data_IF_124201937545
#
_entry.id   IF_124201937545
#
_cell.length_a   1.000
_cell.length_b   1.000
_cell.length_c   1.000
_cell.angle_alpha   90.00
_cell.angle_beta   90.00
_cell.angle_gamma   90.00
#
_symmetry.space_group_name_H-M   'P 1'
#
loop_
_entity.id
_entity.type
_entity.pdbx_description
1 polymer ?
#
# COMPACT_ATOMS: atom_id res chain seq x y z
N UNK A 1 -0.55 52.35 32.50
CA UNK A 1 -1.93 52.39 31.99
C UNK A 1 -1.90 51.63 30.92
N UNK A 2 -2.70 50.38 31.16
CA UNK A 2 -3.77 49.94 29.74
C UNK A 2 -3.65 50.01 28.81
N UNK A 3 -3.05 49.02 27.87
CA UNK A 3 -4.02 48.13 27.14
C UNK A 3 -5.54 48.46 26.27
N UNK A 4 -4.64 47.92 24.82
CA UNK A 4 -5.82 47.30 24.21
C UNK A 4 -4.91 46.47 23.14
N UNK A 5 -5.22 44.97 23.14
CA UNK A 5 -4.57 43.90 22.29
C UNK A 5 -5.38 43.97 21.05
N UNK A 6 -4.37 43.45 20.19
CA UNK A 6 -4.71 43.02 18.94
C UNK A 6 -3.66 41.37 18.58
N UNK A 7 -4.44 40.71 19.21
CA UNK A 7 -3.73 39.38 18.76
C UNK A 7 -4.52 38.75 17.49
N UNK A 8 -3.40 38.88 16.58
CA UNK A 8 -3.88 37.94 15.14
C UNK A 8 -2.61 36.79 15.68
N UNK A 9 -4.06 35.54 16.04
CA UNK A 9 -2.97 34.16 16.40
C UNK A 9 -3.68 33.75 14.51
N UNK A 10 -1.97 33.85 14.24
CA UNK A 10 -2.70 32.78 12.50
C UNK A 10 -1.96 30.98 13.52
N UNK A 11 -2.84 30.76 14.20
CA UNK A 11 -2.49 29.29 14.50
C UNK A 11 -2.53 28.41 13.06
N UNK A 12 -1.17 28.10 12.98
CA UNK A 12 -1.11 26.75 12.12
C UNK A 12 -1.40 25.47 12.61
N UNK A 13 -2.41 25.15 13.07
CA UNK A 13 -3.04 24.28 13.05
C UNK A 13 -2.85 23.25 12.01
N UNK A 14 -2.19 21.86 12.29
CA UNK A 14 -2.04 21.14 11.41
C UNK A 14 -2.97 20.39 11.62
N UNK A 15 -4.18 20.55 10.73
CA UNK A 15 -5.40 20.13 10.40
C UNK A 15 -5.09 18.75 9.77
N UNK A 16 -4.72 17.78 10.64
CA UNK A 16 -5.16 16.50 10.28
C UNK A 16 -6.70 16.00 9.91
N UNK A 17 -7.03 16.47 9.17
CA UNK A 17 -8.71 16.12 8.62
C UNK A 17 -8.79 14.56 9.22
N UNK A 18 -8.76 14.21 10.31
CA UNK A 18 -9.78 13.48 10.60
C UNK A 18 -11.50 13.71 10.18
N UNK A 19 -11.62 13.10 9.20
CA UNK A 19 -13.07 13.42 9.23
C UNK A 19 -13.73 12.89 10.62
N UNK A 20 -14.01 13.60 11.35
CA UNK A 20 -15.31 12.92 12.34
C UNK A 20 -16.54 13.41 11.45
N UNK A 21 -16.83 12.51 10.98
CA UNK A 21 -18.80 12.12 11.35
C UNK A 21 -17.91 11.57 12.34
N UNK A 22 -19.57 13.10 13.02
CA UNK A 22 -19.99 12.91 14.43
C UNK A 22 -20.25 11.65 14.88
N UNK A 23 -19.92 10.59 15.56
CA UNK A 23 -20.11 8.90 16.07
C UNK A 23 -21.73 9.59 16.98
N UNK A 24 -22.58 9.38 15.62
CA UNK A 24 -23.51 8.62 16.78
C UNK A 24 -23.53 7.64 17.34
N UNK A 25 -24.33 7.93 18.38
CA UNK A 25 -24.34 7.35 19.62
C UNK A 25 -24.18 5.32 19.27
N UNK A 26 -22.57 5.35 19.40
CA UNK A 26 -22.53 3.95 18.75
C UNK A 26 -22.61 2.48 19.83
N UNK A 27 -23.48 2.00 19.01
CA UNK A 27 -24.07 0.77 20.14
C UNK A 27 -22.78 0.23 20.72
N UNK A 28 -23.39 -0.81 21.74
CA UNK A 28 -22.32 -1.33 22.51
C UNK A 28 -21.82 -2.92 21.72
N UNK A 29 -22.58 -3.04 20.50
CA UNK A 29 -21.89 -4.05 20.06
C UNK A 29 -20.88 -3.34 18.79
N UNK A 30 -20.91 -2.30 18.79
CA UNK A 30 -20.34 -1.77 17.67
C UNK A 30 -18.52 -1.05 18.48
N UNK A 31 -18.83 -0.78 19.53
CA UNK A 31 -17.40 -0.75 20.65
C UNK A 31 -16.73 -2.16 20.83
N UNK A 32 -17.65 -3.00 20.66
CA UNK A 32 -17.16 -4.65 21.13
C UNK A 32 -16.26 -4.88 20.02
N UNK A 33 -16.73 -4.65 18.62
CA UNK A 33 -16.29 -4.76 17.45
C UNK A 33 -15.06 -4.12 17.06
N UNK A 34 -14.70 -2.79 17.03
CA UNK A 34 -13.92 -2.09 17.32
C UNK A 34 -12.96 -2.59 18.14
N UNK A 35 -13.22 -3.22 19.36
CA UNK A 35 -11.99 -3.51 20.20
C UNK A 35 -11.37 -4.70 19.70
N UNK A 36 -12.18 -5.90 19.47
CA UNK A 36 -11.96 -7.08 18.90
C UNK A 36 -11.02 -6.51 17.80
N UNK A 37 -11.58 -5.76 17.08
CA UNK A 37 -10.51 -5.30 15.67
C UNK A 37 -8.81 -4.81 15.78
N UNK A 38 -9.29 -4.12 16.79
CA UNK A 38 -7.69 -3.33 17.53
C UNK A 38 -7.07 -4.64 17.82
N UNK A 39 -7.60 -5.43 18.59
CA UNK A 39 -6.43 -6.59 19.12
C UNK A 39 -6.01 -7.41 17.67
N UNK A 40 -6.80 -7.57 16.82
CA UNK A 40 -6.32 -8.44 15.80
C UNK A 40 -5.48 -7.48 14.69
N UNK A 41 -5.46 -6.13 14.55
CA UNK A 41 -4.69 -5.66 13.90
C UNK A 41 -2.88 -5.28 14.42
N UNK A 42 -3.10 -5.18 15.66
CA UNK A 42 -2.12 -5.43 16.52
C UNK A 42 -1.58 -6.68 16.85
N UNK A 43 -2.14 -8.01 15.67
CA UNK A 43 -1.39 -9.34 15.82
C UNK A 43 -1.62 -10.04 17.44
N UNK A 44 -2.49 -9.57 18.30
CA UNK A 44 -2.52 -9.72 19.51
C UNK A 44 -3.35 -11.48 19.42
N UNK A 45 -2.02 -12.74 19.45
CA UNK A 45 -2.40 -13.72 19.38
C UNK A 45 -3.57 -14.76 20.85
N UNK A 46 -3.71 -13.91 22.25
CA UNK A 46 -4.61 -13.98 22.55
C UNK A 46 -5.44 -12.61 23.71
N UNK A 47 -6.36 -12.92 23.66
CA UNK A 47 -7.21 -11.51 24.04
C UNK A 47 -8.70 -11.73 24.34
N UNK A 48 -9.11 -11.32 25.63
CA UNK A 48 -10.49 -11.60 26.09
C UNK A 48 -11.48 -10.27 26.11
N UNK A 49 -12.74 -11.15 25.72
CA UNK A 49 -13.67 -9.97 25.95
C UNK A 49 -15.45 -10.53 26.43
N UNK A 50 -16.15 -9.92 26.35
CA UNK A 50 -17.02 -10.10 27.34
C UNK A 50 -18.61 -9.98 26.02
N UNK A 51 -19.06 -11.23 25.98
CA UNK A 51 -20.16 -11.26 24.77
C UNK A 51 -21.11 -11.85 25.46
N UNK A 52 -22.53 -11.80 24.86
CA UNK A 52 -23.47 -12.13 25.75
C UNK A 52 -24.23 -12.93 25.02
N UNK A 53 -23.59 -13.69 23.59
CA UNK A 53 -23.79 -14.32 22.81
C UNK A 53 -23.65 -15.76 22.91
N UNK A 54 -23.92 -16.68 21.87
CA UNK A 54 -23.31 -17.97 22.20
C UNK A 54 -21.83 -18.37 21.24
N UNK A 55 -22.32 -17.43 20.48
CA UNK A 55 -21.13 -17.80 18.77
C UNK A 55 -20.01 -16.48 19.01
N UNK A 56 -19.24 -16.65 19.94
CA UNK A 56 -17.76 -16.07 19.69
C UNK A 56 -17.08 -16.03 18.39
N UNK A 57 -17.14 -17.77 17.61
CA UNK A 57 -16.50 -17.69 16.31
C UNK A 57 -17.12 -16.90 15.81
N UNK A 58 -18.10 -16.84 14.96
CA UNK A 58 -18.97 -15.68 14.28
C UNK A 58 -18.67 -14.69 14.58
N UNK A 59 -18.30 -13.89 15.79
CA UNK A 59 -18.37 -12.76 15.80
C UNK A 59 -16.84 -12.17 15.36
N UNK A 60 -15.70 -12.93 16.21
CA UNK A 60 -14.44 -13.06 14.87
C UNK A 60 -14.31 -12.71 14.09
N UNK A 61 -15.09 -13.90 13.08
CA UNK A 61 -14.65 -14.02 12.13
C UNK A 61 -15.66 -13.02 11.38
N UNK A 62 -16.64 -12.45 11.90
CA UNK A 62 -17.39 -10.74 11.23
C UNK A 62 -16.93 -10.09 11.21
N UNK A 63 -16.17 -9.35 12.42
CA UNK A 63 -15.11 -8.61 12.20
C UNK A 63 -14.10 -8.43 11.64
N UNK A 64 -13.31 -9.98 11.14
CA UNK A 64 -12.51 -10.43 10.42
C UNK A 64 -12.73 -9.60 8.60
N UNK A 65 -13.63 -10.27 8.13
CA UNK A 65 -14.53 -10.41 6.95
C UNK A 65 -14.47 -8.50 6.56
N UNK A 66 -14.18 -7.93 7.69
CA UNK A 66 -14.71 -6.11 7.29
C UNK A 66 -13.50 -6.00 6.56
N UNK A 67 -12.23 -6.13 6.66
CA UNK A 67 -11.15 -6.20 6.00
C UNK A 67 -10.29 -7.56 5.29
N UNK A 68 -10.34 -7.39 4.38
CA UNK A 68 -10.16 -8.49 3.19
C UNK A 68 -8.30 -8.99 3.41
N UNK A 69 -7.65 -8.13 4.17
CA UNK A 69 -6.37 -8.40 4.19
C UNK A 69 -6.33 -9.34 5.37
N UNK A 70 -6.94 -8.70 6.82
CA UNK A 70 -6.85 -9.03 7.84
C UNK A 70 -7.69 -10.55 7.95
N UNK A 71 -8.39 -10.77 7.30
CA UNK A 71 -9.57 -11.95 7.14
C UNK A 71 -8.09 -13.24 6.63
N UNK A 72 -7.41 -12.62 5.36
CA UNK A 72 -6.47 -13.72 4.99
C UNK A 72 -5.45 -13.77 5.67
N UNK A 73 -4.80 -12.68 6.56
CA UNK A 73 -4.02 -13.29 7.92
C UNK A 73 -4.18 -13.80 8.80
N UNK A 74 -5.41 -14.32 8.86
CA UNK A 74 -5.84 -15.52 9.97
C UNK A 74 -5.61 -16.91 9.49
N UNK A 75 -5.03 -17.62 10.39
CA UNK A 75 -4.82 -19.12 10.07
C UNK A 75 -5.79 -19.57 10.64
N UNK A 76 -6.21 -19.56 11.95
CA UNK A 76 -6.63 -20.36 13.12
C UNK A 76 -7.50 -19.32 13.82
N UNK A 77 -8.65 -19.47 14.36
CA UNK A 77 -9.90 -19.13 15.40
C UNK A 77 -9.76 -20.28 16.15
N UNK A 78 -9.86 -20.02 17.70
CA UNK A 78 -10.20 -20.83 18.66
C UNK A 78 -10.48 -19.67 19.47
N UNK A 79 -11.98 -20.09 20.43
CA UNK A 79 -12.46 -19.32 21.28
C UNK A 79 -12.96 -20.34 22.66
N UNK A 80 -12.66 -19.98 23.61
CA UNK A 80 -13.33 -20.46 24.91
C UNK A 80 -14.06 -19.92 25.44
N UNK A 81 -15.00 -20.33 26.47
CA UNK A 81 -16.04 -19.64 27.18
C UNK A 81 -15.84 -20.31 28.26
N UNK A 82 -15.62 -18.93 29.38
CA UNK A 82 -16.30 -18.74 30.72
C UNK A 82 -17.20 -17.76 31.29
N UNK A 83 -18.32 -18.02 31.57
CA UNK A 83 -19.64 -17.67 31.63
C UNK A 83 -19.88 -16.58 30.80
N UNK A 84 -19.72 -14.95 31.03
CA UNK A 84 -19.91 -13.89 29.60
C UNK A 84 -18.72 -13.65 29.29
N UNK A 85 -17.53 -14.27 29.88
CA UNK A 85 -16.12 -13.75 28.96
C UNK A 85 -15.73 -15.16 28.46
N UNK A 86 -15.34 -14.65 26.54
CA UNK A 86 -14.56 -15.16 25.89
C UNK A 86 -12.83 -15.11 25.95
N UNK A 87 -12.51 -16.18 25.66
CA UNK A 87 -11.01 -16.07 25.41
C UNK A 87 -10.99 -16.48 24.18
N UNK A 88 -10.34 -15.38 23.20
CA UNK A 88 -10.01 -16.11 21.97
C UNK A 88 -8.39 -15.88 21.51
N UNK A 89 -7.94 -17.12 20.91
CA UNK A 89 -7.12 -17.46 20.87
C UNK A 89 -7.12 -17.49 19.12
N UNK A 90 -5.90 -16.31 18.61
CA UNK A 90 -5.38 -16.72 16.65
C UNK A 90 -4.67 -16.48 16.64
N UNK A 91 -4.12 -17.69 15.61
CA UNK A 91 -3.16 -17.79 15.25
C UNK A 91 -3.32 -17.22 13.96
N UNK A 92 -2.35 -16.29 13.92
CA UNK A 92 -1.36 -15.49 12.42
C UNK A 92 -0.54 -16.01 11.51
N UNK A 93 -0.74 -15.42 10.15
CA UNK A 93 -0.09 -16.28 9.09
C UNK A 93 1.61 -14.95 9.40
N UNK A 94 1.28 -13.58 9.96
CA UNK A 94 2.26 -12.98 9.83
C UNK A 94 2.18 -12.18 11.63
N UNK A 95 3.38 -12.37 12.12
CA UNK A 95 3.26 -11.52 13.58
C UNK A 95 3.47 -9.97 13.47
N UNK A 96 3.26 -9.12 14.52
CA UNK A 96 3.43 -7.76 14.60
C UNK A 96 4.92 -6.78 13.91
N UNK A 97 5.96 -7.60 14.18
CA UNK A 97 7.51 -6.99 13.84
C UNK A 97 7.36 -7.00 12.11
N UNK A 98 6.67 -8.58 11.40
CA UNK A 98 6.47 -8.71 10.15
C UNK A 98 5.75 -7.85 9.82
N UNK A 99 4.68 -7.18 10.18
CA UNK A 99 3.42 -6.19 9.48
C UNK A 99 4.09 -5.14 9.67
N UNK A 100 5.12 -4.85 10.57
CA UNK A 100 5.64 -3.03 10.90
C UNK A 100 6.69 -3.37 9.17
N UNK A 101 7.39 -4.40 9.07
CA UNK A 101 7.90 -4.45 8.11
C UNK A 101 7.97 -4.25 6.73
N UNK A 102 6.49 -5.01 6.61
CA UNK A 102 5.70 -5.11 5.43
C UNK A 102 5.37 -3.78 4.92
N UNK A 103 4.53 -2.95 5.95
CA UNK A 103 3.96 -1.59 5.79
C UNK A 103 5.69 -0.69 5.57
N UNK A 104 6.56 -0.80 6.50
CA UNK A 104 7.86 0.45 5.80
C UNK A 104 8.19 -0.34 4.64
N UNK A 105 8.38 -1.67 4.20
CA UNK A 105 8.90 -2.07 2.63
C UNK A 105 8.31 -0.84 1.86
N UNK A 106 6.56 -1.73 1.80
CA UNK A 106 5.47 -1.27 0.61
C UNK A 106 5.38 0.08 0.50
N UNK A 107 5.93 0.62 1.66
CA UNK A 107 5.32 2.62 1.81
C UNK A 107 6.55 2.79 1.38
N UNK A 108 8.38 2.33 1.18
CA UNK A 108 9.46 2.58 0.59
C UNK A 108 9.13 2.33 -0.80
N UNK A 109 8.54 1.57 -1.30
CA UNK A 109 8.60 1.11 -2.96
C UNK A 109 7.50 1.77 -3.49
N UNK A 110 6.43 2.02 -2.92
CA UNK A 110 5.49 3.12 -3.11
C UNK A 110 5.84 4.30 -3.83
N UNK A 111 6.40 4.89 -2.88
CA UNK A 111 7.04 5.97 -2.79
C UNK A 111 8.37 6.15 -4.02
N UNK A 112 9.06 5.09 -4.19
CA UNK A 112 10.00 5.31 -4.87
C UNK A 112 9.14 4.63 -6.58
N UNK A 113 7.80 4.47 -6.82
CA UNK A 113 7.39 4.00 -7.59
C UNK A 113 6.52 4.84 -8.52
N UNK A 114 5.69 5.56 -7.57
CA UNK A 114 4.66 6.23 -7.80
C UNK A 114 4.84 7.66 -7.90
N UNK A 115 4.29 8.72 -8.94
CA UNK A 115 4.19 9.93 -8.78
C UNK A 115 3.12 10.24 -8.86
N UNK A 116 2.64 11.28 -8.23
CA UNK A 116 1.53 12.06 -7.93
C UNK A 116 0.63 12.53 -8.98
N UNK A 117 1.56 12.94 -9.88
CA UNK A 117 0.93 13.09 -11.25
C UNK A 117 0.49 12.42 -11.91
N UNK A 118 0.95 10.97 -11.67
CA UNK A 118 0.07 9.76 -12.09
C UNK A 118 -1.24 9.57 -12.25
N UNK A 119 -2.16 9.53 -12.58
CA UNK A 119 -4.10 8.67 -13.12
C UNK A 119 -3.69 7.93 -11.97
N UNK A 120 -5.32 6.99 -11.81
CA UNK A 120 -5.39 6.25 -11.21
C UNK A 120 -5.12 4.59 -12.29
N UNK A 121 -5.42 4.76 -13.00
CA UNK A 121 -4.81 3.63 -13.48
C UNK A 121 -3.43 3.46 -14.15
N UNK A 122 -3.18 4.32 -14.13
CA UNK A 122 -1.32 4.59 -14.27
C UNK A 122 -0.89 3.94 -13.15
N UNK A 123 -1.01 4.41 -11.91
CA UNK A 123 -0.90 3.73 -10.61
C UNK A 123 -1.11 2.19 -10.35
N UNK A 124 -2.42 1.49 -10.73
CA UNK A 124 -2.16 0.16 -10.92
C UNK A 124 -1.81 -0.30 -11.38
N UNK A 125 -1.49 0.20 -12.91
CA UNK A 125 -0.80 -0.54 -14.08
C UNK A 125 0.77 -0.22 -13.66
N UNK A 126 1.51 0.33 -13.04
CA UNK A 126 2.75 0.19 -12.38
C UNK A 126 2.65 -0.76 -10.98
N UNK A 127 1.63 -0.65 -10.33
CA UNK A 127 1.72 -1.79 -9.25
C UNK A 127 1.41 -3.12 -9.54
N UNK A 128 0.83 -3.48 -10.74
CA UNK A 128 0.54 -4.33 -11.24
C UNK A 128 1.95 -5.36 -12.38
N UNK A 129 2.70 -4.28 -12.86
CA UNK A 129 4.22 -4.38 -13.56
C UNK A 129 5.24 -4.98 -12.43
N UNK A 130 5.10 -3.96 -11.49
CA UNK A 130 5.61 -3.95 -10.22
C UNK A 130 5.78 -5.76 -9.71
N UNK A 131 5.05 -5.69 -8.62
CA UNK A 131 4.40 -6.93 -8.68
C UNK A 131 4.56 -8.27 -8.98
N UNK A 132 4.51 -8.18 -10.73
CA UNK A 132 4.36 -9.25 -11.70
C UNK A 132 6.38 -9.23 -12.13
N UNK A 133 6.67 -8.32 -11.99
CA UNK A 133 8.48 -8.12 -12.82
C UNK A 133 9.15 -8.55 -11.30
N UNK A 134 8.75 -8.10 -10.06
CA UNK A 134 9.57 -8.88 -8.41
C UNK A 134 9.26 -10.32 -7.98
N UNK A 135 8.18 -10.96 -8.51
CA UNK A 135 7.57 -11.98 -7.74
C UNK A 135 7.91 -12.75 -8.76
N UNK A 136 7.75 -14.45 -8.21
CA UNK A 136 7.76 -15.38 -9.36
C UNK A 136 6.64 -16.29 -8.23
N UNK A 137 5.40 -17.09 -9.29
CA UNK A 137 5.13 -17.96 -8.68
C UNK A 137 5.87 -19.20 -8.24
N UNK A 138 5.13 -19.60 -6.65
CA UNK A 138 5.84 -20.39 -5.39
C UNK A 138 4.83 -21.92 -5.94
N UNK A 139 5.36 -22.48 -6.70
CA UNK A 139 4.75 -24.25 -7.12
C UNK A 139 4.79 -25.22 -5.65
N UNK A 140 6.13 -24.69 -4.52
CA UNK A 140 6.12 -25.01 -3.73
C UNK A 140 5.06 -24.75 -2.63
N UNK A 141 3.92 -23.94 -2.79
CA UNK A 141 3.10 -23.51 -1.91
C UNK A 141 3.47 -23.37 -0.22
N UNK A 142 4.40 -22.36 -0.04
CA UNK A 142 5.25 -22.15 1.12
C UNK A 142 4.77 -20.95 1.20
N UNK A 143 4.69 -19.89 0.23
CA UNK A 143 4.88 -18.81 0.45
C UNK A 143 3.40 -17.77 0.37
N UNK A 144 2.08 -17.65 0.93
CA UNK A 144 0.88 -17.54 1.03
C UNK A 144 1.26 -15.71 1.57
N UNK A 145 1.70 -15.06 2.01
CA UNK A 145 1.63 -14.24 2.84
C UNK A 145 2.65 -12.79 2.59
N UNK A 146 2.45 -11.75 2.59
CA UNK A 146 3.28 -10.64 2.05
C UNK A 146 4.69 -10.35 2.78
N UNK A 147 5.01 -10.70 3.87
CA UNK A 147 6.08 -10.77 4.39
C UNK A 147 6.77 -11.80 3.70
N UNK A 148 6.37 -13.41 3.77
CA UNK A 148 7.09 -14.41 2.51
C UNK A 148 7.44 -13.63 0.98
N UNK A 149 6.54 -13.36 0.77
CA UNK A 149 6.69 -12.51 -0.93
C UNK A 149 7.50 -11.63 -1.07
N UNK A 150 7.65 -10.72 0.07
CA UNK A 150 8.43 -9.91 -0.21
C UNK A 150 10.24 -10.02 0.37
N UNK A 151 10.28 -11.37 1.35
CA UNK A 151 11.53 -11.74 1.26
C UNK A 151 12.37 -13.01 0.40
N UNK A 152 11.60 -13.38 -0.01
CA UNK A 152 12.07 -14.55 -0.96
C UNK A 152 11.63 -14.07 -2.29
N UNK A 153 10.84 -13.51 -2.93
CA UNK A 153 10.27 -12.51 -4.02
C UNK A 153 9.99 -13.89 -4.97
N UNK A 154 8.99 -14.84 -3.79
CA UNK A 154 8.36 -15.69 -4.95
C UNK A 154 6.79 -15.75 -3.72
N UNK A 155 5.64 -16.34 -4.26
CA UNK A 155 4.69 -16.30 -3.42
C UNK A 155 3.49 -17.03 -4.38
N UNK A 156 2.54 -17.87 -4.04
CA UNK A 156 1.28 -18.08 -4.65
C UNK A 156 0.50 -16.66 -4.69
N UNK A 157 -0.65 -17.17 -5.34
CA UNK A 157 -2.15 -16.34 -5.75
C UNK A 157 -2.54 -15.16 -4.78
N UNK A 158 -2.75 -15.58 -3.28
CA UNK A 158 -3.16 -15.04 -2.19
C UNK A 158 -1.91 -13.75 -1.85
N UNK A 159 -0.51 -14.10 -1.78
CA UNK A 159 0.53 -13.45 -1.38
C UNK A 159 0.83 -12.47 -2.64
N UNK A 160 0.05 -12.45 -3.86
CA UNK A 160 -0.06 -11.34 -4.95
C UNK A 160 -0.90 -10.50 -4.71
N UNK A 161 -2.02 -11.33 -4.52
CA UNK A 161 -3.04 -10.16 -4.49
C UNK A 161 -3.30 -9.55 -3.03
N UNK A 162 -2.55 -10.02 -1.63
CA UNK A 162 -2.39 -8.92 -0.70
C UNK A 162 -1.34 -8.08 -1.00
N UNK A 163 -0.47 -8.05 -2.19
CA UNK A 163 0.63 -7.25 -1.58
C UNK A 163 0.03 -6.11 -2.37
N UNK A 164 -0.43 -6.11 -3.86
CA UNK A 164 -1.47 -5.19 -4.58
C UNK A 164 -2.74 -4.57 -3.90
N UNK A 165 -3.35 -5.15 -2.57
CA UNK A 165 -3.98 -4.20 -2.32
C UNK A 165 -3.54 -3.71 -1.14
N UNK A 166 -2.01 -3.61 -0.15
CA UNK A 166 -1.17 -2.93 0.51
C UNK A 166 -0.92 -1.64 -0.43
N UNK A 167 -0.35 -2.19 -1.21
CA UNK A 167 -0.01 -1.22 -2.23
C UNK A 167 -0.88 0.02 -2.76
N UNK A 168 -2.24 -0.31 -3.15
CA UNK A 168 -3.33 0.45 -4.07
C UNK A 168 -3.94 0.98 -2.36
N UNK A 169 -4.23 0.63 -0.97
CA UNK A 169 -4.65 0.96 0.10
C UNK A 169 -3.52 2.33 0.63
N UNK A 170 -1.93 1.73 0.78
CA UNK A 170 -1.19 3.48 0.60
C UNK A 170 -1.26 4.34 -0.13
N UNK A 171 -2.05 4.40 -1.36
CA UNK A 171 -2.25 5.41 -2.34
C UNK A 171 -3.78 5.72 -1.98
N UNK A 172 -4.68 5.14 -0.97
CA UNK A 172 -5.94 5.51 -1.27
C UNK A 172 -6.90 5.41 -2.08
N UNK A 173 -6.52 4.17 -2.91
CA UNK A 173 -7.32 3.73 -4.14
C UNK A 173 -8.03 2.20 -3.24
N UNK A 174 -9.42 2.14 -3.83
CA UNK A 174 -10.76 1.35 -3.15
C UNK A 174 -9.97 0.18 -3.70
N UNK A 175 -10.00 -1.02 -2.64
CA UNK A 175 -9.37 -2.14 -3.13
C UNK A 175 -10.21 -3.25 -2.45
N UNK A 176 -10.86 -4.44 -3.05
CA UNK A 176 -11.04 -5.79 -2.68
C UNK A 176 -9.69 -7.28 -3.10
N UNK A 177 -9.90 -7.74 -2.30
CA UNK A 177 -9.47 -9.49 -2.34
C UNK A 177 -10.55 -10.08 -2.20
N UNK A 178 -10.46 -10.46 -3.80
CA UNK A 178 -11.58 -12.22 -4.04
C UNK A 178 -11.11 -13.77 -3.86
N UNK A 179 -11.31 -14.21 -2.62
CA UNK A 179 -11.40 -15.24 -2.94
C UNK A 179 -12.52 -16.38 -4.11
N UNK A 180 -12.41 -16.95 -4.72
CA UNK A 180 -12.40 -17.95 -5.79
C UNK A 180 -12.20 -19.02 -6.57
N UNK A 181 -12.33 -19.03 -7.80
CA UNK A 181 -11.61 -20.50 -8.67
C UNK A 181 -11.63 -20.02 -9.93
N UNK A 182 -10.43 -20.57 -10.59
CA UNK A 182 -10.10 -20.22 -11.61
C UNK A 182 -9.76 -21.72 -12.28
N UNK A 183 -10.77 -22.44 -13.17
CA UNK A 183 -11.06 -23.69 -13.82
C UNK A 183 -10.94 -24.98 -12.92
N UNK A 184 -11.59 -24.50 -11.97
CA UNK A 184 -11.43 -25.32 -10.49
C UNK A 184 -10.33 -26.01 -9.64
N UNK A 185 -9.18 -24.52 -9.67
CA UNK A 185 -8.36 -24.40 -8.82
C UNK A 185 -8.77 -23.27 -8.16
N UNK A 186 -8.99 -23.57 -6.76
CA UNK A 186 -9.00 -22.05 -5.89
C UNK A 186 -7.70 -20.69 -6.07
N UNK A 187 -8.51 -19.91 -6.13
CA UNK A 187 -7.81 -18.77 -7.00
C UNK A 187 -7.74 -17.49 -5.86
N UNK A 188 -7.06 -16.58 -5.96
CA UNK A 188 -7.27 -15.05 -5.39
C UNK A 188 -6.63 -14.13 -5.91
N UNK A 189 -7.37 -13.10 -6.17
CA UNK A 189 -6.94 -11.70 -6.90
C UNK A 189 -7.69 -10.80 -6.33
N UNK A 190 -7.71 -9.16 -7.08
CA UNK A 190 -8.50 -8.02 -6.92
C UNK A 190 -9.21 -7.87 -7.51
N UNK A 191 -10.43 -6.90 -7.53
CA UNK A 191 -10.84 -6.08 -7.64
C UNK A 191 -10.25 -4.27 -6.87
N UNK A 192 -10.24 -3.72 -8.16
CA UNK A 192 -9.84 -1.99 -7.47
C UNK A 192 -10.89 -1.14 -8.20
N UNK A 193 -10.63 -0.14 -8.03
CA UNK A 193 -11.93 1.32 -8.39
C UNK A 193 -11.16 2.39 -8.83
N UNK A 194 -12.01 2.53 -10.41
CA UNK A 194 -11.28 4.32 -10.91
C UNK A 194 -12.98 4.61 -10.56
N UNK A 195 -12.82 5.96 -10.65
CA UNK A 195 -13.60 7.05 -10.44
C UNK A 195 -14.91 6.47 -9.79
N UNK A 196 -15.48 5.50 -9.59
CA UNK A 196 -16.93 4.80 -8.71
C UNK A 196 -17.05 3.61 -9.22
N UNK A 197 -15.90 3.23 -10.39
CA UNK A 197 -16.36 1.86 -11.32
C UNK A 197 -15.82 0.66 -10.47
N UNK A 198 -15.50 -0.20 -10.78
CA UNK A 198 -14.98 -1.59 -9.91
C UNK A 198 -14.28 -2.31 -11.41
N UNK A 199 -12.96 -2.74 -11.33
CA UNK A 199 -12.41 -3.64 -12.07
C UNK A 199 -11.42 -4.91 -11.88
N UNK A 200 -11.72 -6.12 -12.18
CA UNK A 200 -10.67 -7.25 -11.78
C UNK A 200 -9.34 -6.74 -12.15
N UNK A 201 -8.67 -6.75 -11.33
CA UNK A 201 -7.27 -7.20 -11.30
C UNK A 201 -6.36 -8.78 -10.88
N UNK A 202 -5.86 -9.09 -11.50
CA UNK A 202 -5.34 -10.43 -11.50
C UNK A 202 -3.70 -10.41 -11.64
N UNK A 203 -2.64 -10.05 -11.08
CA UNK A 203 -1.54 -10.32 -10.81
C UNK A 203 -0.78 -10.92 -10.95
N UNK A 204 -1.21 -12.14 -10.60
CA UNK A 204 -0.65 -13.71 -10.74
C UNK A 204 -0.77 -14.37 -12.08
N UNK A 205 -2.05 -14.64 -12.73
CA UNK A 205 -1.90 -14.38 -13.83
C UNK A 205 -1.29 -13.75 -15.04
N UNK A 206 -0.99 -12.46 -14.78
CA UNK A 206 -0.20 -11.62 -15.12
C UNK A 206 1.09 -11.63 -15.16
N UNK A 207 1.40 -12.70 -14.39
CA UNK A 207 3.06 -13.76 -14.01
C UNK A 207 3.16 -14.57 -14.96
N UNK A 208 3.34 -14.17 -16.10
CA UNK A 208 3.65 -14.55 -17.64
C UNK A 208 4.62 -13.66 -18.58
N UNK A 209 4.21 -14.21 -20.20
CA UNK A 209 4.94 -13.27 -20.83
C UNK A 209 3.87 -12.13 -21.07
N UNK A 210 2.82 -12.20 -20.85
CA UNK A 210 1.91 -11.26 -21.30
C UNK A 210 1.04 -10.69 -19.82
N UNK A 211 1.89 -9.50 -19.50
CA UNK A 211 1.68 -9.15 -18.26
C UNK A 211 0.66 -7.90 -17.72
N UNK A 212 0.20 -8.07 -18.82
CA UNK A 212 -1.73 -7.06 -18.39
C UNK A 212 -2.87 -7.90 -19.24
N UNK A 213 -2.43 -9.12 -19.03
CA UNK A 213 -3.92 -10.07 -19.71
C UNK A 213 -5.27 -9.36 -18.86
N UNK A 214 -5.29 -10.04 -17.97
CA UNK A 214 -6.08 -9.69 -16.60
C UNK A 214 -5.90 -8.23 -15.60
N UNK A 215 -5.45 -7.01 -16.77
CA UNK A 215 -5.84 -5.46 -15.59
C UNK A 215 -6.71 -5.02 -16.16
N UNK A 216 -7.66 -4.39 -15.48
CA UNK A 216 -8.67 -3.41 -15.51
C UNK A 216 -10.10 -4.17 -16.47
N UNK A 217 -10.10 -5.54 -15.75
CA UNK A 217 -11.12 -6.59 -16.49
C UNK A 217 -12.52 -6.22 -16.55
N UNK A 218 -13.50 -6.78 -17.02
CA UNK A 218 -14.75 -6.86 -16.56
C UNK A 218 -15.07 -8.57 -16.12
N UNK A 219 -16.47 -8.62 -14.79
CA UNK A 219 -16.71 -9.79 -14.57
C UNK A 219 -17.03 -10.65 -15.63
N UNK A 220 -17.70 -10.39 -17.14
CA UNK A 220 -18.02 -11.76 -17.85
C UNK A 220 -16.26 -11.64 -18.59
N UNK A 221 -15.85 -10.76 -18.63
CA UNK A 221 -14.16 -11.11 -19.31
C UNK A 221 -13.41 -12.62 -18.28
N UNK A 222 -13.68 -11.71 -16.84
CA UNK A 222 -13.24 -12.75 -16.12
C UNK A 222 -14.34 -14.17 -16.16
N UNK A 223 -15.41 -14.56 -16.17
CA UNK A 223 -16.22 -15.81 -16.63
C UNK A 223 -15.58 -16.25 -17.88
N UNK A 224 -15.74 -16.00 -18.92
CA UNK A 224 -15.27 -16.29 -20.11
C UNK A 224 -13.84 -16.91 -20.26
N UNK A 225 -12.87 -16.22 -19.53
CA UNK A 225 -11.76 -17.05 -19.27
C UNK A 225 -11.99 -18.12 -18.19
N UNK A 226 -12.75 -18.35 -17.16
CA UNK A 226 -13.15 -19.99 -16.74
C UNK A 226 -12.66 -18.92 -15.04
N UNK A 227 -13.18 -17.86 -14.46
CA UNK A 227 -13.04 -17.50 -13.42
C UNK A 227 -14.09 -17.76 -12.51
N UNK A 228 -14.79 -17.66 -11.60
CA UNK A 228 -15.72 -17.83 -10.69
C UNK A 228 -15.21 -17.50 -9.52
N UNK A 229 -16.86 -16.61 -8.83
CA UNK A 229 -16.87 -16.39 -7.73
C UNK A 229 -18.05 -15.86 -6.49
N UNK A 230 -18.50 -16.21 -5.62
CA UNK A 230 -19.30 -15.64 -5.70
C UNK A 230 -20.21 -13.88 -5.68
N UNK A 231 -20.42 -13.61 -6.54
CA UNK A 231 -21.27 -12.17 -6.54
C UNK A 231 -21.90 -11.14 -6.02
N UNK A 232 -22.73 -12.18 -4.85
CA UNK A 232 -23.35 -11.40 -3.54
C UNK A 232 -22.17 -10.84 -2.68
N UNK A 233 -20.86 -11.32 -2.71
CA UNK A 233 -20.25 -10.41 -1.95
C UNK A 233 -18.91 -9.83 -2.37
N UNK A 234 -19.35 -9.47 -3.25
CA UNK A 234 -18.24 -8.46 -3.83
C UNK A 234 -18.79 -7.12 -4.84
N UNK A 235 -18.05 -6.33 -5.52
CA UNK A 235 -18.85 -5.08 -6.39
C UNK A 235 -19.23 -5.67 -7.92
N UNK A 236 -19.75 -5.24 -8.47
CA UNK A 236 -19.86 -5.71 -9.96
C UNK A 236 -18.70 -4.88 -10.60
N UNK A 237 -18.01 -5.87 -11.76
CA UNK A 237 -17.19 -4.66 -12.89
C UNK A 237 -17.76 -5.28 -14.13
N UNK A 238 -18.85 -3.64 -14.66
CA UNK A 238 -19.59 -3.95 -15.33
C UNK A 238 -19.05 -4.02 -17.03
N UNK A 239 -17.81 -3.45 -17.07
CA UNK A 239 -17.55 -2.97 -18.69
C UNK A 239 -15.28 -3.37 -19.00
N UNK A 240 -15.29 -3.85 -19.33
CA UNK A 240 -13.38 -3.75 -19.90
C UNK A 240 -13.09 -2.32 -19.27
N UNK A 241 -12.21 -1.66 -18.81
CA UNK A 241 -11.67 -0.10 -18.73
C UNK A 241 -10.95 0.02 -19.86
N UNK A 242 -9.80 -0.84 -20.90
CA UNK A 242 -9.50 -0.81 -22.27
C UNK A 242 -10.66 -1.31 -23.20
N UNK A 243 -11.52 -1.13 -23.92
CA UNK A 243 -12.25 -1.45 -24.73
C UNK A 243 -11.65 -2.20 -25.82
N UNK A 244 -10.39 -2.17 -26.30
CA UNK A 244 -9.41 -2.15 -27.76
C UNK A 244 -8.06 -2.51 -27.33
N UNK A 245 -7.91 -2.94 -26.21
CA UNK A 245 -6.28 -3.42 -26.03
C UNK A 245 -5.95 -4.69 -26.66
N UNK A 246 -5.46 -4.58 -27.98
CA UNK A 246 -4.72 -6.12 -28.73
C UNK A 246 -3.33 -5.88 -28.71
N UNK A 247 -2.72 -4.68 -28.06
CA UNK A 247 -1.14 -5.06 -27.39
C UNK A 247 -0.74 -5.10 -25.97
N UNK A 248 -0.39 -5.96 -25.51
CA UNK A 248 -0.06 -6.71 -24.52
C UNK A 248 1.45 -6.49 -24.65
N UNK A 249 2.08 -6.05 -22.96
CA UNK A 249 3.16 -5.64 -22.95
C UNK A 249 3.82 -7.23 -22.55
N UNK A 250 5.07 -7.50 -24.11
CA UNK A 250 5.89 -8.36 -23.51
C UNK A 250 7.26 -7.47 -23.57
N UNK A 251 7.31 -8.71 -21.72
CA UNK A 251 8.73 -7.96 -21.14
C UNK A 251 9.38 -9.44 -20.98
N UNK A 252 9.42 -10.61 -22.24
CA UNK A 252 10.76 -11.57 -22.44
C UNK A 252 11.99 -10.80 -22.55
N UNK A 253 12.72 -9.55 -22.13
CA UNK A 253 13.86 -9.56 -21.99
C UNK A 253 14.34 -8.81 -20.41
N UNK A 254 13.32 -9.77 -19.73
CA UNK A 254 14.11 -9.29 -18.61
C UNK A 254 14.71 -10.17 -17.80
N UNK A 255 16.17 -9.64 -18.47
CA UNK A 255 17.11 -10.76 -17.26
C UNK A 255 17.26 -10.54 -15.96
N UNK A 256 17.66 -11.34 -15.58
CA UNK A 256 17.22 -12.11 -14.13
C UNK A 256 17.95 -10.55 -13.07
N UNK A 257 19.31 -9.84 -13.76
CA UNK A 257 19.65 -9.23 -12.98
C UNK A 257 19.07 -7.78 -12.88
N UNK A 258 18.14 -7.48 -13.79
CA UNK A 258 17.22 -6.08 -13.07
C UNK A 258 16.46 -6.13 -12.27
N UNK A 259 15.96 -7.44 -12.02
CA UNK A 259 15.12 -7.54 -10.55
C UNK A 259 15.90 -7.20 -9.14
N UNK A 260 16.67 -6.93 -9.23
CA UNK A 260 17.58 -6.01 -7.72
C UNK A 260 16.74 -4.44 -8.15
N UNK A 261 17.52 -4.13 -9.06
CA UNK A 261 17.68 -2.57 -9.21
C UNK A 261 15.82 -2.33 -9.39
N UNK A 262 15.17 -3.03 -9.72
CA UNK A 262 13.29 -3.11 -10.03
C UNK A 262 12.83 -2.67 -8.82
N UNK A 263 13.65 -3.87 -7.98
CA UNK A 263 12.72 -3.89 -6.46
C UNK A 263 12.86 -2.52 -5.82
N UNK A 264 13.75 -1.79 -5.97
CA UNK A 264 13.96 -0.55 -5.25
C UNK A 264 12.86 0.48 -5.69
N UNK A 265 12.07 0.29 -6.94
CA UNK A 265 11.22 1.16 -7.34
C UNK A 265 11.70 2.37 -8.97
N UNK A 266 12.84 2.63 -8.40
CA UNK A 266 13.31 3.30 -9.42
C UNK A 266 15.27 3.00 -9.23
N UNK A 267 15.71 4.02 -9.93
CA UNK A 267 17.04 4.46 -9.47
C UNK A 267 17.72 6.03 -10.06
N UNK A 268 18.70 5.65 -9.36
CA UNK A 268 19.70 6.86 -9.09
C UNK A 268 20.81 6.97 -10.21
N UNK A 269 20.40 7.87 -11.79
CA UNK A 269 21.64 8.46 -12.54
C UNK A 269 22.05 9.49 -12.78
N UNK A 270 23.34 10.00 -13.79
CA UNK A 270 23.48 11.49 -13.84
C UNK A 270 23.14 11.48 -15.43
N UNK A 271 23.09 12.65 -16.24
CA UNK A 271 22.91 12.95 -17.12
C UNK A 271 24.53 13.25 -17.74
N UNK A 272 24.50 13.65 -19.08
CA UNK A 272 25.65 13.93 -19.89
C UNK A 272 26.68 15.09 -19.51
N UNK A 273 25.95 16.22 -18.78
CA UNK A 273 26.13 16.69 -17.60
C UNK A 273 26.90 16.66 -16.12
N UNK A 274 27.11 15.50 -15.90
CA UNK A 274 27.17 15.15 -14.63
C UNK A 274 26.16 15.52 -13.34
N UNK A 275 24.62 15.76 -14.02
CA UNK A 275 23.74 16.17 -12.94
C UNK A 275 23.03 15.00 -12.44
N UNK A 276 22.75 15.01 -10.96
CA UNK A 276 21.79 13.88 -10.44
C UNK A 276 20.56 14.16 -10.84
N UNK A 277 19.54 12.85 -11.31
CA UNK A 277 18.56 12.55 -11.22
C UNK A 277 18.22 11.14 -10.69
N UNK A 278 16.81 10.95 -10.62
CA UNK A 278 16.41 10.06 -9.84
C UNK A 278 14.62 9.30 -10.74
N UNK A 279 14.90 8.22 -11.84
CA UNK A 279 13.90 7.79 -12.44
C UNK A 279 13.19 6.66 -12.21
N UNK A 280 11.83 6.89 -11.78
CA UNK A 280 11.09 5.88 -11.35
C UNK A 280 10.83 4.79 -12.53
N UNK A 281 10.37 3.59 -11.63
CA UNK A 281 10.22 2.34 -12.90
C UNK A 281 9.20 2.48 -13.24
N UNK A 282 8.09 3.75 -13.39
CA UNK A 282 6.80 3.94 -13.63
C UNK A 282 7.05 4.55 -15.23
N UNK A 283 8.25 5.22 -15.12
CA UNK A 283 8.73 5.88 -16.18
C UNK A 283 8.62 7.44 -15.88
N UNK A 284 8.35 7.80 -14.73
CA UNK A 284 8.40 9.25 -14.41
C UNK A 284 10.10 9.40 -13.94
N UNK A 285 10.14 11.41 -13.79
CA UNK A 285 11.45 11.66 -12.58
C UNK A 285 10.52 12.49 -11.59
N UNK A 286 11.66 12.38 -10.87
CA UNK A 286 11.54 13.12 -9.60
C UNK A 286 11.32 14.30 -9.45
N UNK A 287 10.88 15.10 -8.96
CA UNK A 287 10.69 16.70 -9.26
C UNK A 287 10.24 16.84 -7.79
N UNK A 288 10.77 17.97 -6.77
CA UNK A 288 10.32 18.35 -5.61
C UNK A 288 11.01 17.63 -4.48
N UNK A 289 10.28 17.53 -3.08
CA UNK A 289 10.58 16.62 -2.36
C UNK A 289 11.08 15.44 -2.28
N UNK A 290 11.63 14.65 -1.80
CA UNK A 290 11.85 13.03 -2.14
C UNK A 290 12.35 12.67 -1.31
N UNK A 291 12.01 11.27 -0.33
CA UNK A 291 12.52 10.24 0.75
C UNK A 291 13.36 9.42 -0.19
N UNK A 292 14.57 9.13 0.04
CA UNK A 292 15.18 8.06 -0.61
C UNK A 292 16.23 7.40 0.58
N UNK A 293 16.25 6.45 1.59
CA UNK A 293 16.52 5.61 2.39
C UNK A 293 16.99 6.23 3.33
N UNK A 294 15.27 6.71 4.05
CA UNK A 294 15.43 7.56 5.09
C UNK A 294 16.11 9.04 4.94
N UNK A 295 16.54 9.39 3.87
CA UNK A 295 17.19 11.07 3.81
C UNK A 295 16.13 11.39 2.58
N UNK A 296 16.13 13.00 2.43
CA UNK A 296 15.51 13.82 2.24
C UNK A 296 16.15 14.61 1.43
N UNK A 297 15.84 14.48 0.03
CA UNK A 297 16.38 14.99 -1.50
C UNK A 297 15.73 16.19 -1.84
N UNK A 298 15.78 17.41 -2.68
CA UNK A 298 15.14 17.89 -3.62
C UNK A 298 15.58 17.77 -5.20
N UNK A 299 14.72 17.72 -5.80
CA UNK A 299 14.69 18.05 -6.92
C UNK A 299 13.96 19.46 -8.04
N UNK A 300 14.53 19.84 -8.62
CA UNK A 300 13.85 20.89 -9.49
C UNK A 300 12.90 20.99 -10.25
N UNK A 301 12.13 21.39 -11.07
CA UNK A 301 11.66 20.96 -11.89
C UNK A 301 11.86 20.89 -13.37
N UNK A 302 13.37 21.32 -13.18
CA UNK A 302 14.23 20.04 -14.11
C UNK A 302 14.12 18.82 -14.17
N UNK A 303 13.65 18.59 -13.05
CA UNK A 303 14.28 17.15 -12.66
C UNK A 303 15.66 16.82 -12.00
N UNK A 304 16.32 18.20 -11.85
CA UNK A 304 17.80 17.92 -11.54
C UNK A 304 17.69 17.91 -9.80
N UNK A 305 18.49 16.73 -8.81
CA UNK A 305 18.84 17.03 -7.66
C UNK A 305 19.33 18.10 -7.53
N UNK A 306 19.18 18.99 -6.66
CA UNK A 306 19.51 19.79 -5.81
C UNK A 306 20.91 20.05 -4.76
N UNK A 307 21.43 21.04 -4.72
CA UNK A 307 22.13 20.86 -3.81
C UNK A 307 22.29 22.49 -3.06
N UNK A 308 23.16 22.76 -1.20
CA UNK A 308 23.38 23.81 -1.42
C UNK A 308 21.74 24.26 -0.26
N UNK A 309 21.67 25.74 -0.37
CA UNK A 309 20.64 26.37 0.03
C UNK A 309 19.60 26.42 -0.73
N UNK A 310 18.61 26.30 -0.61
CA UNK A 310 17.34 26.36 -1.72
C UNK A 310 16.00 26.94 -0.42
N UNK A 311 15.09 27.55 -1.29
CA UNK A 311 14.03 28.43 -0.58
C UNK A 311 12.69 27.44 -1.38
N UNK A 312 11.70 27.23 -0.74
CA UNK A 312 10.75 26.42 -0.82
C UNK A 312 9.46 26.65 -0.18
N UNK A 313 8.55 27.40 -0.92
CA UNK A 313 7.22 27.89 -0.05
C UNK A 313 7.75 28.65 0.90
N UNK A 314 8.42 29.58 0.97
CA UNK A 314 9.17 30.45 1.78
C UNK A 314 9.92 30.24 2.99
N UNK A 315 10.29 28.93 2.96
CA UNK A 315 11.04 28.61 4.18
C UNK A 315 12.33 28.03 3.19
N UNK A 316 13.25 28.14 4.19
CA UNK A 316 15.22 28.03 3.89
C UNK A 316 15.28 26.27 3.85
N UNK A 317 16.02 25.86 3.70
CA UNK A 317 16.59 24.64 3.70
C UNK A 317 18.17 24.40 2.99
N UNK A 318 19.28 23.20 3.55
CA UNK A 318 19.74 23.47 2.74
C UNK A 318 20.54 21.77 2.77
N UNK A 319 20.75 21.56 1.48
CA UNK A 319 21.26 20.27 0.93
C UNK A 319 22.70 19.89 0.89
N UNK A 320 23.32 18.82 1.54
CA UNK A 320 24.59 18.54 1.65
C UNK A 320 25.30 18.33 0.02
N UNK A 321 26.67 18.64 -0.25
CA UNK A 321 27.05 18.00 -1.59
C UNK A 321 26.35 16.72 -2.19
N UNK A 322 26.38 15.85 -1.15
CA UNK A 322 25.43 14.60 -2.03
C UNK A 322 24.45 14.54 -2.11
N UNK A 323 23.23 15.90 -1.71
CA UNK A 323 21.95 15.72 -2.03
C UNK A 323 21.41 15.75 -0.64
N UNK A 324 21.65 15.25 0.76
CA UNK A 324 20.99 14.68 1.53
C UNK A 324 20.32 16.13 2.21
N UNK A 325 19.12 16.23 2.94
CA UNK A 325 18.62 17.40 3.61
C UNK A 325 19.51 17.67 4.89
N UNK A 326 20.19 18.64 5.48
CA UNK A 326 20.57 19.18 7.03
C UNK A 326 19.61 19.00 7.34
N UNK A 327 19.68 18.21 8.95
CA UNK A 327 18.25 18.68 10.10
C UNK A 327 19.50 19.13 11.16
N UNK A 328 18.68 19.37 12.18
CA UNK A 328 19.40 19.21 13.49
C UNK A 328 20.59 19.57 13.06
N UNK A 329 21.33 20.70 12.66
CA UNK A 329 22.62 21.21 12.40
C UNK A 329 22.58 22.98 12.78
N UNK A 330 24.25 23.40 12.47
CA UNK A 330 23.98 24.56 11.93
C UNK A 330 25.02 24.49 10.63
N UNK A 331 24.53 25.55 9.78
CA UNK A 331 25.28 25.77 8.57
C UNK A 331 25.51 27.06 8.15
N UNK A 332 26.50 27.74 7.71
CA UNK A 332 27.07 29.01 7.33
C UNK A 332 26.02 29.86 8.41
N UNK A 333 26.22 29.25 10.01
CA UNK A 333 26.24 30.47 10.89
C UNK A 333 24.60 29.81 11.64
N UNK A 334 23.49 29.75 10.69
CA UNK A 334 22.58 29.83 10.79
C UNK A 334 21.84 27.93 11.13
N UNK A 335 20.52 28.25 12.12
CA UNK A 335 20.25 26.68 12.87
C UNK A 335 19.45 26.33 11.62
N UNK A 336 19.29 24.99 12.11
CA UNK A 336 18.18 24.28 10.93
C UNK A 336 17.49 23.46 11.92
N UNK A 337 16.38 23.35 11.85
CA UNK A 337 15.54 22.10 12.97
C UNK A 337 15.72 20.84 12.41
N UNK A 338 14.71 19.80 13.19
CA UNK A 338 14.84 18.55 12.92
C UNK A 338 13.73 17.90 11.29
N UNK A 339 13.05 19.03 10.98
CA UNK A 339 12.48 19.24 9.58
C UNK A 339 13.20 20.04 8.71
N UNK A 340 14.52 20.52 9.11
CA UNK A 340 16.01 20.99 7.97
C UNK A 340 15.36 22.74 7.83
N UNK A 341 14.34 23.10 8.41
CA UNK A 341 13.84 24.35 8.44
C UNK A 341 14.69 25.44 9.29
N UNK A 342 14.76 26.26 7.95
CA UNK A 342 15.90 27.28 9.12
C UNK A 342 15.50 28.21 9.89
N UNK A 343 15.72 28.89 10.98
CA UNK A 343 15.31 29.15 12.33
C UNK A 343 15.58 30.65 12.30
#
# INVERSE_FOLDING_TARGET
MKNIGKATILSLGLAFVCSITAFADTSSNDKLENEIYNHMINRDDVFYFTYYSNSALDLLQEVAKKDDYLERSIAVYKTRKAGYFFEAEIQYRTNKEQEDYINSELSRIVNNLIDSRMSTEEKIEAINNYVVKIYKYDDTLKSDNVYTALTTKSTICQGYAMTVYKMLNILGIDCRIINGDKSGTSHAWNLVKIDGVWYHLDSTNNDNIVRDKYLLKSDDYMIENGFTWDKTQYPSASSNYFLNKTEYLDYNNDKENDISEYYEGGYWYKDNNSKWHYKRNSGYEVMGWFKYNNNWYYFGEDCIMKTGWINTDGNWYYLYSNGMLATNTIIDGYSLDENGVLH
#
